data_IF_059326494051
#
_entry.id   IF_059326494051
#
_cell.length_a   1.000
_cell.length_b   1.000
_cell.length_c   1.000
_cell.angle_alpha   90.00
_cell.angle_beta   90.00
_cell.angle_gamma   90.00
#
_symmetry.space_group_name_H-M   'P 1'
#
loop_
_entity.id
_entity.type
_entity.pdbx_description
1 polymer ?
#
# COMPACT_ATOMS: atom_id res chain seq x y z
N UNK A 1 25.26 9.61 6.31
CA UNK A 1 23.80 9.06 5.51
C UNK A 1 23.66 7.68 5.40
N UNK A 2 22.50 7.01 5.57
CA UNK A 2 22.25 5.44 5.72
C UNK A 2 21.12 5.22 4.95
N UNK A 3 21.37 4.34 3.83
CA UNK A 3 20.82 3.49 2.76
C UNK A 3 19.57 3.04 3.41
N UNK A 4 18.05 3.08 2.76
CA UNK A 4 17.39 2.23 3.63
C UNK A 4 17.01 1.86 2.39
N UNK A 5 16.47 0.21 1.80
CA UNK A 5 15.94 0.00 1.25
C UNK A 5 14.03 0.10 1.65
N UNK A 6 12.70 0.54 1.30
CA UNK A 6 12.25 1.04 1.41
C UNK A 6 11.19 -0.11 2.12
N UNK A 7 10.95 -1.15 1.05
CA UNK A 7 10.28 -2.32 1.56
C UNK A 7 10.29 -3.56 2.75
N UNK A 8 11.82 -3.27 2.82
CA UNK A 8 12.50 -4.01 3.38
C UNK A 8 12.62 -3.12 4.82
N UNK A 9 12.56 -2.06 5.05
CA UNK A 9 12.20 -1.62 6.32
C UNK A 9 10.03 -1.91 6.59
N UNK A 10 9.63 -1.46 5.67
CA UNK A 10 8.51 -1.43 6.14
C UNK A 10 7.88 -2.94 6.71
N UNK A 11 8.41 -4.09 5.65
CA UNK A 11 8.19 -5.47 6.44
C UNK A 11 8.97 -5.79 7.72
N UNK A 12 10.30 -5.36 7.84
CA UNK A 12 10.55 -5.45 9.04
C UNK A 12 10.02 -5.29 10.10
N UNK A 13 9.62 -3.76 9.38
CA UNK A 13 8.66 -2.97 11.23
C UNK A 13 7.11 -3.78 11.15
N UNK A 14 6.33 -4.55 10.55
CA UNK A 14 5.26 -5.43 10.47
C UNK A 14 6.05 -7.10 11.20
N UNK A 15 6.98 -7.16 10.66
CA UNK A 15 7.36 -8.49 11.82
C UNK A 15 8.53 -8.36 12.94
N UNK A 16 8.76 -7.56 12.81
CA UNK A 16 9.76 -7.42 14.47
C UNK A 16 8.74 -6.43 15.21
N UNK A 17 8.03 -5.62 14.94
CA UNK A 17 7.62 -4.55 16.16
C UNK A 17 5.80 -5.00 16.16
N UNK A 18 5.58 -5.77 15.02
CA UNK A 18 3.91 -6.03 15.16
C UNK A 18 2.79 -4.96 14.43
N UNK A 19 3.49 -3.53 14.08
CA UNK A 19 3.09 -2.13 13.76
C UNK A 19 2.93 -2.03 12.36
N UNK A 20 1.65 -1.52 11.60
CA UNK A 20 1.50 -1.32 10.76
C UNK A 20 1.90 0.72 10.33
N UNK A 21 3.00 0.77 9.55
CA UNK A 21 3.42 1.84 9.79
C UNK A 21 3.10 2.46 8.82
N UNK A 22 1.66 2.43 7.99
CA UNK A 22 0.45 2.67 7.74
C UNK A 22 1.17 3.62 5.89
N UNK A 23 1.26 2.47 5.42
CA UNK A 23 2.41 1.96 3.75
C UNK A 23 0.65 1.81 3.22
N UNK A 24 -0.02 2.62 2.56
CA UNK A 24 -1.33 2.30 2.30
C UNK A 24 -1.10 1.30 1.20
N UNK A 25 -0.42 1.01 0.45
CA UNK A 25 0.04 -0.20 -0.70
C UNK A 25 0.37 -1.74 -0.38
N UNK A 26 0.42 -1.63 1.21
CA UNK A 26 1.24 -3.09 1.97
C UNK A 26 0.27 -2.69 3.78
N UNK A 27 -0.82 -2.76 3.28
CA UNK A 27 -2.13 -3.22 4.76
C UNK A 27 -3.11 -3.60 3.93
N UNK A 28 -4.22 -4.57 4.30
CA UNK A 28 -5.12 -5.07 4.41
C UNK A 28 -6.23 -4.10 5.10
N UNK A 29 -7.56 -3.88 4.59
CA UNK A 29 -7.44 -3.32 3.40
C UNK A 29 -7.14 -2.42 3.03
N UNK A 30 -6.08 -2.16 1.52
CA UNK A 30 -5.76 -1.22 1.02
C UNK A 30 -6.42 0.09 1.14
N UNK A 31 -5.32 1.16 1.38
CA UNK A 31 -5.92 2.47 1.41
C UNK A 31 -6.81 3.12 0.47
N UNK A 32 -6.58 2.91 -0.51
CA UNK A 32 -7.36 3.50 -1.78
C UNK A 32 -8.46 3.88 -1.56
N UNK A 33 -8.86 5.27 -1.44
CA UNK A 33 -10.41 5.62 -1.19
C UNK A 33 -10.57 5.54 0.58
N UNK A 34 -9.91 5.01 1.24
CA UNK A 34 -10.06 5.25 2.77
C UNK A 34 -8.93 5.70 3.48
N UNK A 35 -7.91 5.46 3.17
CA UNK A 35 -6.65 5.95 3.78
C UNK A 35 -6.14 6.99 2.92
N UNK A 36 -6.23 7.03 1.50
CA UNK A 36 -5.91 8.17 0.45
C UNK A 36 -6.97 8.84 -0.32
N UNK A 37 -6.85 9.62 -0.62
CA UNK A 37 -7.38 10.44 -1.97
C UNK A 37 -6.71 11.50 -3.12
N UNK A 38 -6.64 10.99 -3.94
CA UNK A 38 -6.18 12.24 -4.90
C UNK A 38 -6.62 13.21 -5.59
N UNK A 39 -6.64 14.08 -5.94
CA UNK A 39 -6.92 15.39 -6.67
C UNK A 39 -5.78 15.60 -7.86
N UNK A 40 -6.79 15.39 -9.10
CA UNK A 40 -6.41 16.24 -10.17
C UNK A 40 -6.49 17.74 -10.23
N UNK A 41 -5.86 18.33 -11.28
CA UNK A 41 -5.64 20.07 -11.01
C UNK A 41 -7.01 20.68 -11.68
N UNK A 42 -7.76 19.77 -12.07
CA UNK A 42 -9.33 20.05 -12.70
C UNK A 42 -9.98 19.96 -11.90
N UNK A 43 -9.84 19.51 -10.10
CA UNK A 43 -10.30 19.31 -9.57
C UNK A 43 -11.23 17.71 -9.30
N UNK A 44 -11.06 17.00 -10.54
CA UNK A 44 -11.44 15.34 -10.32
C UNK A 44 -10.77 14.71 -9.04
N UNK A 45 -11.63 14.35 -8.45
CA UNK A 45 -11.02 12.84 -7.24
C UNK A 45 -11.12 11.60 -7.25
N UNK A 46 -10.02 11.12 -7.40
CA UNK A 46 -9.83 10.12 -7.09
C UNK A 46 -9.45 8.67 -5.96
N UNK A 47 -9.62 7.74 -6.21
CA UNK A 47 -9.20 6.64 -5.28
C UNK A 47 -7.99 6.70 -4.41
N UNK A 48 -6.51 7.14 -5.08
CA UNK A 48 -5.20 6.79 -5.12
C UNK A 48 -4.14 7.99 -5.98
N UNK A 49 -3.51 8.05 -5.93
CA UNK A 49 -2.32 8.70 -7.27
C UNK A 49 -2.58 8.01 -8.17
N UNK A 50 -2.43 6.37 -8.18
CA UNK A 50 -2.40 5.58 -9.55
C UNK A 50 -3.17 5.49 -9.74
N UNK A 51 -4.89 5.79 -9.32
CA UNK A 51 -6.24 5.62 -10.01
C UNK A 51 -6.08 7.06 -10.87
N UNK A 52 -5.40 8.10 -10.45
CA UNK A 52 -4.96 9.64 -10.91
C UNK A 52 -4.45 9.34 -12.14
N UNK A 53 -2.86 8.49 -11.74
CA UNK A 53 -2.57 8.03 -13.37
C UNK A 53 -3.34 7.17 -14.31
N UNK A 54 -3.74 6.53 -14.10
CA UNK A 54 -4.83 5.43 -14.77
C UNK A 54 -5.47 6.76 -15.78
N UNK A 55 -6.09 7.48 -14.62
CA UNK A 55 -7.34 8.95 -15.96
C UNK A 55 -6.72 9.30 -16.57
N UNK A 56 -5.10 9.47 -16.43
CA UNK A 56 -4.02 10.46 -17.42
C UNK A 56 -4.15 9.55 -18.69
N UNK A 57 -4.12 8.44 -18.62
CA UNK A 57 -4.04 6.93 -19.56
C UNK A 57 -5.27 6.96 -19.98
N UNK A 58 -6.26 7.73 -19.62
CA UNK A 58 -7.72 7.37 -20.48
C UNK A 58 -8.73 6.82 -19.49
N UNK A 59 -8.10 5.74 -18.79
CA UNK A 59 -8.92 4.89 -17.73
C UNK A 59 -9.65 5.36 -15.98
N UNK A 60 -10.89 6.17 -16.56
CA UNK A 60 -11.48 6.63 -15.57
C UNK A 60 -12.21 5.97 -14.63
N UNK A 61 -12.02 4.70 -14.52
CA UNK A 61 -12.32 3.39 -13.44
C UNK A 61 -12.42 4.07 -11.91
N UNK A 62 -11.24 4.59 -11.84
CA UNK A 62 -11.34 5.10 -10.42
C UNK A 62 -11.47 6.67 -9.85
N UNK A 63 -12.13 7.52 -10.98
CA UNK A 63 -12.73 8.47 -10.34
C UNK A 63 -14.06 7.97 -9.73
N UNK A 64 -13.75 9.30 -8.22
CA UNK A 64 -14.59 9.10 -7.60
C UNK A 64 -15.77 10.72 -7.63
N UNK A 65 -15.61 11.76 -8.46
CA UNK A 65 -16.26 12.72 -8.51
C UNK A 65 -15.28 14.14 -8.43
N UNK A 66 -16.05 15.62 -7.65
CA UNK A 66 -15.51 16.51 -8.21
C UNK A 66 -15.70 17.34 -7.05
N UNK A 67 -14.53 18.11 -6.61
CA UNK A 67 -14.31 19.18 -5.07
C UNK A 67 -15.23 19.64 -5.22
N UNK A 68 -15.78 20.13 -6.03
CA UNK A 68 -17.04 21.89 -6.16
C UNK A 68 -18.35 20.54 -5.70
N UNK A 69 -18.52 19.76 -5.77
CA UNK A 69 -20.21 18.57 -6.48
C UNK A 69 -19.97 18.04 -5.43
N UNK A 70 -18.88 17.12 -5.14
CA UNK A 70 -19.13 15.81 -4.09
C UNK A 70 -18.88 15.78 -2.43
N UNK A 71 -19.91 15.32 -1.74
CA UNK A 71 -19.76 15.49 -0.60
C UNK A 71 -18.86 14.33 -0.18
N UNK A 72 -17.61 14.77 0.76
CA UNK A 72 -16.72 13.92 1.14
C UNK A 72 -17.43 12.27 1.78
N UNK A 73 -18.92 12.49 2.76
CA UNK A 73 -19.27 10.96 2.33
C UNK A 73 -19.33 10.29 1.56
N UNK A 74 -19.92 11.11 0.48
CA UNK A 74 -20.26 9.93 -1.12
C UNK A 74 -18.95 9.54 -1.77
N UNK A 75 -17.71 10.63 -1.78
CA UNK A 75 -16.27 9.70 -2.09
C UNK A 75 -15.90 8.86 -1.47
N UNK A 76 -16.01 8.94 -0.17
CA UNK A 76 -15.53 7.27 0.86
C UNK A 76 -16.09 6.33 0.93
N UNK A 77 -17.91 6.52 0.44
CA UNK A 77 -18.86 5.71 0.33
C UNK A 77 -19.22 5.48 -1.38
N UNK A 78 -18.25 5.37 -1.79
CA UNK A 78 -18.57 5.25 -3.38
C UNK A 78 -18.32 3.99 -3.68
N UNK A 79 -18.73 3.38 -4.76
CA UNK A 79 -19.16 2.12 -5.26
C UNK A 79 -17.75 1.23 -5.69
N UNK A 80 -16.89 2.08 -5.86
CA UNK A 80 -15.56 2.12 -6.68
C UNK A 80 -15.04 1.74 -5.08
N UNK A 81 -14.66 2.42 -4.17
CA UNK A 81 -14.41 2.41 -3.03
C UNK A 81 -14.22 1.04 -2.10
N UNK A 82 -16.03 0.86 -2.27
CA UNK A 82 -16.11 -0.24 -1.64
C UNK A 82 -15.50 -1.27 -2.17
N UNK A 83 -16.05 -1.89 -3.60
CA UNK A 83 -15.29 -2.89 -4.18
C UNK A 83 -13.40 -2.88 -4.28
N UNK A 84 -13.08 -1.54 -3.90
CA UNK A 84 -11.67 -1.76 -3.88
C UNK A 84 -11.62 -2.30 -2.63
N UNK A 85 -12.28 -2.03 -1.20
CA UNK A 85 -11.65 -2.61 0.03
C UNK A 85 -11.82 -3.74 0.50
N UNK A 86 -13.12 -4.22 -0.60
CA UNK A 86 -13.51 -5.93 -0.66
C UNK A 86 -12.35 -6.36 -1.28
N UNK A 87 -11.80 -6.03 -2.17
CA UNK A 87 -10.63 -6.84 -3.46
C UNK A 87 -9.31 -6.66 -2.65
N UNK A 88 -9.21 -5.88 -1.54
CA UNK A 88 -7.99 -5.69 -1.07
C UNK A 88 -8.07 -6.46 0.52
N UNK A 89 -9.18 -7.05 0.72
CA UNK A 89 -9.05 -7.98 1.89
C UNK A 89 -8.37 -8.69 2.05
N UNK A 90 -6.94 -9.21 2.44
CA UNK A 90 -6.19 -10.40 2.34
C UNK A 90 -7.01 -12.08 2.82
N UNK A 91 -7.85 -11.74 3.67
CA UNK A 91 -8.90 -13.09 4.03
C UNK A 91 -9.60 -13.38 3.13
N UNK A 92 -10.17 -12.91 2.49
CA UNK A 92 -10.89 -13.17 1.46
C UNK A 92 -10.36 -13.30 -0.11
N UNK A 93 -9.39 -13.12 -0.12
CA UNK A 93 -8.53 -13.67 -1.46
C UNK A 93 -7.90 -14.95 -1.58
N UNK A 94 -8.13 -15.18 -2.71
CA UNK A 94 -7.37 -16.86 -3.08
C UNK A 94 -6.08 -16.77 -3.34
N UNK A 95 -5.68 -17.38 -2.75
CA UNK A 95 -3.90 -17.55 -2.57
C UNK A 95 -3.43 -17.09 -1.08
N UNK A 96 -3.78 -15.99 -1.23
CA UNK A 96 -3.63 -14.43 0.15
C UNK A 96 -4.15 -14.72 1.05
N UNK A 97 -5.14 -15.64 1.55
CA UNK A 97 -6.00 -16.51 2.70
C UNK A 97 -5.10 -17.39 3.58
N UNK A 98 -4.07 -18.24 2.74
CA UNK A 98 -3.36 -19.78 2.80
C UNK A 98 -2.02 -18.67 2.42
N UNK A 99 -1.26 -17.45 2.38
CA UNK A 99 0.16 -16.98 2.51
C UNK A 99 0.33 -16.98 3.59
N UNK A 100 1.93 -17.50 3.87
CA UNK A 100 2.38 -17.12 5.09
C UNK A 100 2.66 -15.75 5.41
N UNK A 101 2.70 -14.45 4.16
CA UNK A 101 2.92 -13.45 4.28
C UNK A 101 1.88 -12.68 4.47
N UNK A 102 0.83 -13.46 4.61
CA UNK A 102 -0.24 -12.27 4.78
C UNK A 102 -0.36 -11.26 5.52
N UNK A 103 0.48 -11.51 6.81
CA UNK A 103 0.56 -10.51 7.96
C UNK A 103 1.16 -9.43 7.87
N UNK A 104 1.74 -9.54 6.84
CA UNK A 104 2.70 -8.40 6.43
C UNK A 104 2.39 -8.07 5.12
N UNK A 105 1.99 -7.98 4.17
CA UNK A 105 1.62 -7.69 2.91
C UNK A 105 0.33 -6.81 2.75
N UNK A 106 0.13 -6.43 1.77
CA UNK A 106 -1.35 -5.60 1.20
C UNK A 106 -1.27 -6.39 -0.39
N UNK A 107 -2.25 -5.63 -0.77
CA UNK A 107 -2.65 -5.90 -2.17
C UNK A 107 -3.12 -4.22 -2.97
N UNK A 108 -2.25 -3.97 -4.30
CA UNK A 108 -2.46 -2.37 -5.15
C UNK A 108 -3.56 -3.01 -5.98
N UNK A 109 -4.69 -2.84 -5.62
CA UNK A 109 -6.36 -3.01 -6.45
C UNK A 109 -5.92 -2.38 -7.81
N UNK A 110 -5.57 -0.93 -8.14
CA UNK A 110 -5.28 -0.34 -9.27
C UNK A 110 -4.17 -1.13 -10.20
N UNK A 111 -3.34 -1.50 -9.35
CA UNK A 111 -2.17 -2.74 -10.49
C UNK A 111 -2.87 -3.90 -11.04
N UNK A 112 -3.41 -4.15 -10.33
CA UNK A 112 -4.69 -5.65 -10.27
C UNK A 112 -5.54 -4.97 -11.38
N UNK A 113 -5.90 -4.15 -11.57
CA UNK A 113 -6.52 -3.67 -12.85
C UNK A 113 -6.14 -3.26 -14.18
N UNK A 114 -5.00 -2.77 -13.93
CA UNK A 114 -3.97 -2.49 -14.70
C UNK A 114 -3.59 -3.35 -15.77
N UNK A 115 -3.39 -4.15 -15.05
CA UNK A 115 -2.37 -5.79 -15.60
C UNK A 115 -3.43 -6.77 -15.36
N UNK A 116 -4.09 -6.53 -15.03
CA UNK A 116 -5.17 -8.15 -15.02
C UNK A 116 -6.58 -7.91 -15.29
N UNK A 117 -6.69 -6.47 -15.98
CA UNK A 117 -8.47 -6.12 -16.10
C UNK A 117 -9.18 -6.55 -14.63
N UNK A 118 -9.02 -6.52 -13.62
CA UNK A 118 -9.55 -6.59 -12.70
C UNK A 118 -8.99 -6.11 -11.19
N UNK A 119 -9.76 -5.37 -10.27
CA UNK A 119 -9.29 -4.97 -9.29
C UNK A 119 -8.93 -6.17 -8.46
N UNK A 120 -9.90 -7.55 -8.21
CA UNK A 120 -9.55 -8.65 -7.57
C UNK A 120 -8.01 -9.41 -8.32
N UNK A 121 -7.18 -9.25 -7.68
CA UNK A 121 -5.73 -9.83 -8.22
C UNK A 121 -5.56 -11.22 -8.24
N UNK A 122 -5.07 -11.73 -9.06
CA UNK A 122 -4.55 -13.09 -9.65
C UNK A 122 -3.05 -13.17 -9.06
N UNK A 123 -2.68 -13.49 -7.59
CA UNK A 123 -1.46 -13.53 -7.07
C UNK A 123 -0.24 -14.24 -7.42
N UNK A 124 -1.01 -15.62 -8.42
CA UNK A 124 0.28 -16.41 -8.86
C UNK A 124 0.48 -15.83 -10.16
N UNK A 125 -0.01 -14.84 -10.86
CA UNK A 125 0.74 -14.28 -12.63
C UNK A 125 0.57 -12.93 -11.47
N UNK A 126 0.50 -12.68 -10.69
CA UNK A 126 1.26 -10.90 -10.28
C UNK A 126 2.70 -10.92 -9.42
N UNK A 127 3.62 -10.09 -10.65
CA UNK A 127 4.72 -9.68 -10.56
C UNK A 127 5.04 -8.94 -9.33
N UNK A 128 4.19 -8.15 -8.69
CA UNK A 128 4.56 -7.57 -7.38
C UNK A 128 4.38 -8.84 -6.03
N UNK A 129 3.30 -9.61 -6.27
CA UNK A 129 3.64 -10.36 -5.19
C UNK A 129 4.34 -11.48 -5.19
N UNK A 130 5.18 -11.76 -6.41
CA UNK A 130 6.35 -12.21 -6.89
C UNK A 130 7.72 -11.69 -6.15
N UNK A 131 7.35 -10.71 -6.36
CA UNK A 131 9.00 -9.47 -5.40
C UNK A 131 8.80 -9.65 -4.26
N UNK A 132 7.58 -8.95 -3.71
CA UNK A 132 7.09 -9.05 -2.26
C UNK A 132 7.29 -10.40 -1.49
N UNK A 133 7.02 -11.25 -2.11
CA UNK A 133 7.37 -13.03 -1.23
C UNK A 133 8.76 -12.70 -1.44
N UNK A 134 9.45 -12.74 -2.83
CA UNK A 134 11.05 -12.84 -2.11
C UNK A 134 11.42 -11.76 -1.40
N UNK A 135 11.28 -10.56 -1.57
CA UNK A 135 11.69 -9.83 -0.33
C UNK A 135 11.78 -10.44 1.06
N UNK A 136 10.38 -10.76 1.16
CA UNK A 136 10.51 -11.42 3.03
C UNK A 136 11.14 -12.79 3.01
N UNK A 137 11.33 -13.54 1.80
CA UNK A 137 11.47 -14.84 1.56
C UNK A 137 13.35 -14.69 2.43
N UNK A 138 13.72 -13.14 1.84
CA UNK A 138 15.64 -12.88 2.21
C UNK A 138 15.41 -12.44 3.30
N UNK A 139 14.62 -11.88 3.75
CA UNK A 139 14.16 -10.99 5.02
C UNK A 139 14.35 -11.95 6.25
N UNK A 140 13.27 -13.21 6.18
CA UNK A 140 13.48 -14.49 6.71
C UNK A 140 14.56 -15.41 7.00
N UNK A 141 14.99 -15.01 6.20
CA UNK A 141 16.23 -15.99 5.61
C UNK A 141 17.37 -15.68 6.77
N UNK A 142 17.31 -13.75 6.58
CA UNK A 142 18.59 -13.45 7.21
C UNK A 142 18.23 -13.29 8.64
N UNK A 143 17.14 -13.23 8.91
CA UNK A 143 16.58 -13.17 10.43
C UNK A 143 16.81 -14.52 10.78
N UNK A 144 17.01 -15.53 10.29
CA UNK A 144 17.00 -16.89 10.19
C UNK A 144 18.64 -17.49 10.73
N UNK A 145 19.64 -16.93 10.10
CA UNK A 145 20.88 -16.83 9.96
C UNK A 145 21.60 -16.11 11.53
N UNK A 146 20.52 -15.37 12.08
CA UNK A 146 21.08 -14.58 12.93
C UNK A 146 22.30 -13.76 13.07
N UNK A 147 22.83 -13.03 11.83
CA UNK A 147 24.01 -12.50 12.04
C UNK A 147 24.13 -11.31 13.07
N UNK A 148 24.93 -10.86 13.83
CA UNK A 148 24.28 -10.19 14.66
C UNK A 148 24.62 -8.40 14.17
N UNK A 149 25.33 -8.50 13.20
CA UNK A 149 25.45 -7.47 12.35
C UNK A 149 24.51 -6.38 11.60
N UNK A 150 23.63 -7.76 10.70
CA UNK A 150 22.32 -7.98 9.75
C UNK A 150 21.14 -7.44 10.88
N UNK A 151 20.95 -8.02 11.94
CA UNK A 151 19.99 -7.91 12.98
C UNK A 151 20.03 -6.53 13.33
N UNK A 152 20.93 -5.88 13.47
CA UNK A 152 21.45 -4.65 14.68
C UNK A 152 21.12 -3.71 13.59
N UNK A 153 21.27 -3.74 11.76
CA UNK A 153 20.92 -3.19 10.71
C UNK A 153 19.01 -3.69 10.61
N UNK A 154 18.51 -4.03 10.82
CA UNK A 154 17.07 -4.90 10.46
C UNK A 154 16.56 -3.65 11.63
N UNK A 155 16.85 -3.86 13.19
CA UNK A 155 16.66 -3.00 14.04
C UNK A 155 16.38 -1.59 13.62
N UNK A 156 17.74 -0.99 13.37
CA UNK A 156 17.89 0.20 13.13
C UNK A 156 16.39 0.78 11.80
N UNK A 157 16.25 0.06 10.61
CA UNK A 157 15.27 0.02 9.78
C UNK A 157 14.14 0.31 10.03
N UNK A 158 13.65 -0.32 11.04
CA UNK A 158 12.36 -0.33 12.32
C UNK A 158 12.20 1.11 12.65
N UNK A 159 13.05 2.19 12.81
CA UNK A 159 12.75 3.11 13.64
C UNK A 159 12.29 4.08 12.71
N UNK A 160 11.43 4.53 13.10
CA UNK A 160 10.29 5.18 12.25
C UNK A 160 11.05 6.51 12.98
N UNK A 161 11.88 7.33 12.00
CA UNK A 161 12.01 8.78 12.16
C UNK A 161 11.14 9.69 12.31
N UNK A 162 10.86 10.72 13.06
CA UNK A 162 9.81 11.90 13.34
C UNK A 162 10.16 12.36 11.97
N UNK A 163 9.58 12.87 10.47
CA UNK A 163 9.58 13.88 9.78
C UNK A 163 9.30 14.80 9.94
N UNK A 164 9.86 15.38 11.21
CA UNK A 164 9.78 16.90 11.95
C UNK A 164 9.79 18.02 10.74
N UNK A 165 10.63 17.76 9.67
CA UNK A 165 11.43 18.43 8.82
C UNK A 165 10.34 18.71 7.73
N UNK A 166 9.38 18.43 7.75
CA UNK A 166 8.14 18.62 6.72
C UNK A 166 6.93 19.30 7.47
N UNK A 167 6.76 19.52 8.45
CA UNK A 167 6.47 20.11 9.20
C UNK A 167 6.86 21.77 9.37
N UNK A 168 5.93 22.12 8.32
CA UNK A 168 5.65 23.79 8.57
C UNK A 168 5.38 24.16 9.83
N UNK A 169 6.29 25.00 10.52
CA UNK A 169 6.13 25.61 11.58
C UNK A 169 4.30 26.80 11.51
N UNK A 170 3.20 26.75 11.92
CA UNK A 170 2.16 27.68 12.03
C UNK A 170 2.60 29.17 11.71
N UNK A 171 2.74 29.50 10.65
CA UNK A 171 2.98 31.15 10.79
C UNK A 171 1.95 31.44 11.71
N UNK A 172 2.56 32.19 12.76
CA UNK A 172 1.41 32.83 13.71
C UNK A 172 0.79 34.10 12.81
#
# INVERSE_FOLDING_TARGET
MQMIERFGAIFLTKILRGEDPNFLDIRSPAGAGIGQLAYSYDGSVYTCDEGRMLAAQGDQTFRLGHVAESKYRDIVGHPTVRAMVIASNLDSQPDCVSCTYNPYCGIQTTHNHKTQGSVFGRMRESNICAVHKGIQDYLFEKLADAEPHVLEAFDRWTTIRAREHFLHAPEG
#
